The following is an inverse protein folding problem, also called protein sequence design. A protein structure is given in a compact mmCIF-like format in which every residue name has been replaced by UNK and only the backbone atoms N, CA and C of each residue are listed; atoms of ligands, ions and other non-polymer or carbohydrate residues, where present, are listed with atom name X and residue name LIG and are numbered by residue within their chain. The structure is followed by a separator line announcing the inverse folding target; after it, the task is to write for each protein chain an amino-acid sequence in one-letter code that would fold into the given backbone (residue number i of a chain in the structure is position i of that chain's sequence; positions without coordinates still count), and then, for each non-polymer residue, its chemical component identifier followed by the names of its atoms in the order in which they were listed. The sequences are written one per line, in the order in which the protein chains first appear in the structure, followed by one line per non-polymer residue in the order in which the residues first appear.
data_IF_342360083900
#
_entry.id   IF_342360083900
#
_cell.length_a   1.000
_cell.length_b   1.000
_cell.length_c   1.000
_cell.angle_alpha   90.00
_cell.angle_beta   90.00
_cell.angle_gamma   90.00
#
_symmetry.space_group_name_H-M   'P 1'
#
loop_
_entity.id
_entity.type
_entity.pdbx_description
1 polymer ?
#
# COMPACT_ATOMS: atom_id res chain seq x y z
N UNK A 1 -38.96 -68.91 -15.83
CA UNK A 1 -38.13 -68.25 -16.90
C UNK A 1 -38.17 -66.33 -16.66
N UNK A 2 -36.99 -65.51 -16.64
CA UNK A 2 -36.21 -64.24 -16.22
C UNK A 2 -37.65 -63.28 -16.58
N UNK A 3 -37.37 -62.52 -15.62
CA UNK A 3 -38.05 -61.22 -15.18
C UNK A 3 -36.37 -60.44 -15.58
N UNK A 4 -36.42 -59.01 -15.83
CA UNK A 4 -35.48 -58.09 -16.34
C UNK A 4 -35.11 -57.32 -15.27
N UNK A 5 -33.83 -57.59 -14.68
CA UNK A 5 -33.14 -56.64 -13.70
C UNK A 5 -32.49 -55.42 -14.10
N UNK A 6 -33.25 -54.17 -14.30
CA UNK A 6 -32.69 -52.85 -14.33
C UNK A 6 -32.87 -52.22 -13.26
N UNK A 7 -32.02 -52.16 -11.81
CA UNK A 7 -32.04 -50.95 -11.23
C UNK A 7 -31.75 -49.74 -11.88
N UNK A 8 -33.05 -48.69 -10.74
CA UNK A 8 -32.75 -47.48 -11.09
C UNK A 8 -31.74 -46.63 -10.98
N UNK A 9 -30.34 -45.74 -11.31
CA UNK A 9 -29.45 -45.16 -10.67
C UNK A 9 -30.12 -44.49 -10.07
N UNK A 10 -29.79 -44.00 -8.24
CA UNK A 10 -29.84 -43.24 -7.32
C UNK A 10 -29.76 -41.98 -7.68
N UNK A 11 -30.82 -40.68 -7.84
CA UNK A 11 -30.68 -39.41 -7.96
C UNK A 11 -29.38 -38.73 -7.21
N UNK A 12 -28.29 -38.34 -7.26
CA UNK A 12 -27.43 -37.70 -6.55
C UNK A 12 -27.83 -36.23 -6.78
N UNK A 13 -28.25 -35.23 -5.99
CA UNK A 13 -28.30 -33.81 -5.68
C UNK A 13 -26.94 -33.27 -5.96
N UNK A 14 -26.50 -31.96 -6.31
CA UNK A 14 -25.64 -31.48 -6.00
C UNK A 14 -25.48 -30.81 -4.29
N UNK A 15 -24.38 -31.14 -3.87
CA UNK A 15 -24.35 -30.81 -2.38
C UNK A 15 -24.65 -29.30 -2.29
N UNK A 16 -25.65 -28.59 -0.97
CA UNK A 16 -25.61 -27.55 -1.00
C UNK A 16 -24.22 -26.78 -1.28
N UNK A 17 -24.66 -25.69 -2.25
CA UNK A 17 -23.42 -24.43 -1.87
C UNK A 17 -23.08 -23.99 -0.58
N UNK A 18 -23.91 -23.81 0.35
CA UNK A 18 -23.64 -23.49 1.53
C UNK A 18 -22.91 -23.96 2.75
N UNK A 19 -22.01 -23.92 2.94
CA UNK A 19 -21.46 -24.99 4.08
C UNK A 19 -22.21 -24.73 5.17
N UNK A 20 -22.89 -25.21 6.28
CA UNK A 20 -23.40 -24.73 7.40
C UNK A 20 -22.44 -24.08 8.58
N UNK A 21 -21.40 -23.83 8.58
CA UNK A 21 -20.56 -22.67 8.60
C UNK A 21 -20.80 -21.40 8.28
N UNK A 22 -21.12 -21.57 6.76
CA UNK A 22 -21.60 -20.02 6.60
C UNK A 22 -23.07 -19.85 6.58
N UNK A 23 -23.90 -20.78 6.77
CA UNK A 23 -24.95 -20.27 7.41
C UNK A 23 -24.77 -20.08 8.96
N UNK A 24 -24.04 -20.49 9.91
CA UNK A 24 -24.01 -19.89 10.86
C UNK A 24 -23.50 -18.57 10.81
N UNK A 25 -22.19 -18.24 10.13
CA UNK A 25 -21.61 -16.71 9.91
C UNK A 25 -22.75 -15.79 9.29
N UNK A 26 -23.45 -16.01 8.45
CA UNK A 26 -24.97 -15.61 7.95
C UNK A 26 -25.72 -15.37 9.00
N UNK A 27 -26.51 -16.35 9.66
CA UNK A 27 -27.25 -16.33 10.97
C UNK A 27 -26.63 -14.95 12.30
N UNK A 28 -25.22 -14.57 12.08
CA UNK A 28 -24.36 -14.26 13.13
C UNK A 28 -24.90 -12.59 12.81
N UNK A 29 -24.14 -12.51 10.96
CA UNK A 29 -24.30 -10.98 10.80
C UNK A 29 -25.83 -10.82 10.75
N UNK A 30 -26.68 -11.44 10.27
CA UNK A 30 -27.82 -11.19 10.57
C UNK A 30 -28.47 -10.87 11.88
N UNK A 31 -28.29 -11.20 12.84
CA UNK A 31 -28.70 -11.14 14.44
C UNK A 31 -27.63 -9.55 14.86
N UNK A 32 -26.38 -9.53 14.37
CA UNK A 32 -26.10 -8.44 14.59
C UNK A 32 -26.08 -6.83 14.25
N UNK A 33 -26.98 -6.96 12.43
CA UNK A 33 -27.78 -6.04 12.14
C UNK A 33 -29.02 -6.01 12.77
N UNK A 34 -29.70 -6.52 12.59
CA UNK A 34 -30.67 -6.61 13.78
C UNK A 34 -30.62 -5.93 15.66
N UNK A 35 -29.77 -5.88 15.92
CA UNK A 35 -29.04 -5.75 16.98
C UNK A 35 -28.56 -4.15 16.94
N UNK A 36 -27.81 -3.98 16.36
CA UNK A 36 -27.59 -2.65 15.79
C UNK A 36 -28.58 -1.48 15.47
N UNK A 37 -29.59 -2.77 14.48
CA UNK A 37 -31.22 -1.46 14.13
C UNK A 37 -32.10 -1.00 15.65
N UNK A 38 -31.84 -2.35 16.38
CA UNK A 38 -32.37 -2.10 18.00
C UNK A 38 -31.97 -0.77 18.88
N UNK A 39 -30.44 -0.92 18.67
CA UNK A 39 -29.88 0.20 19.50
C UNK A 39 -30.27 1.46 18.75
N UNK A 40 -30.36 1.83 17.05
CA UNK A 40 -30.60 2.97 16.79
C UNK A 40 -31.93 3.50 16.80
N UNK A 41 -33.20 2.62 16.81
CA UNK A 41 -34.38 2.42 17.38
C UNK A 41 -34.48 2.92 18.72
N UNK A 42 -33.82 2.28 20.02
CA UNK A 42 -33.74 2.22 21.06
C UNK A 42 -33.20 3.87 21.46
N UNK A 43 -32.27 4.62 20.61
CA UNK A 43 -31.21 5.62 21.31
C UNK A 43 -32.14 6.91 20.73
N UNK A 44 -32.87 7.04 20.04
CA UNK A 44 -33.51 8.23 19.86
C UNK A 44 -35.11 8.75 18.85
N UNK A 45 -35.37 9.75 19.63
CA UNK A 45 -36.59 10.50 19.61
C UNK A 45 -36.66 10.24 17.55
N UNK A 46 -37.22 11.05 17.29
CA UNK A 46 -37.60 11.34 16.43
C UNK A 46 -36.37 11.76 14.76
N UNK A 47 -35.52 11.31 14.59
CA UNK A 47 -34.13 11.42 13.44
C UNK A 47 -34.66 10.55 12.36
N UNK A 48 -35.12 11.04 11.20
CA UNK A 48 -35.80 10.39 10.23
C UNK A 48 -34.23 9.89 8.96
N UNK A 49 -33.23 10.61 9.29
CA UNK A 49 -32.34 10.51 8.31
C UNK A 49 -31.37 8.95 8.72
N UNK A 50 -31.74 8.66 9.93
CA UNK A 50 -30.38 7.87 9.82
C UNK A 50 -31.32 6.30 9.92
N UNK A 51 -32.63 6.13 9.71
CA UNK A 51 -33.69 5.21 8.93
C UNK A 51 -33.05 4.93 8.00
N UNK A 52 -32.71 6.13 6.81
CA UNK A 52 -32.53 5.84 5.57
C UNK A 52 -31.12 4.80 5.15
N UNK A 53 -29.75 5.05 5.69
CA UNK A 53 -28.54 4.16 5.85
C UNK A 53 -28.77 3.18 6.53
N UNK A 54 -29.51 2.54 7.52
CA UNK A 54 -29.27 0.97 7.99
C UNK A 54 -30.75 0.77 6.72
N UNK A 55 -30.37 -0.28 5.26
CA UNK A 55 -31.10 -0.87 4.58
C UNK A 55 -31.95 -1.73 5.25
N UNK A 56 -33.11 -2.09 5.38
CA UNK A 56 -34.27 -3.41 5.36
C UNK A 56 -33.71 -4.53 4.54
N UNK A 57 -33.04 -5.74 5.01
CA UNK A 57 -33.09 -6.68 4.08
C UNK A 57 -33.84 -7.76 4.38
N UNK A 58 -34.74 -7.48 4.88
CA UNK A 58 -35.57 -8.31 5.64
C UNK A 58 -37.14 -8.35 4.66
N UNK A 59 -37.20 -7.26 3.66
CA UNK A 59 -38.44 -7.78 2.62
C UNK A 59 -37.82 -8.79 1.73
N UNK A 60 -38.37 -9.63 1.79
CA UNK A 60 -38.26 -10.66 0.69
C UNK A 60 -38.27 -10.11 -0.87
N UNK A 61 -38.40 -9.78 -1.79
CA UNK A 61 -38.77 -9.18 -3.24
C UNK A 61 -39.48 -10.22 -3.49
N UNK A 62 -41.10 -9.82 -3.29
CA UNK A 62 -41.71 -10.76 -4.41
C UNK A 62 -41.77 -10.78 -5.56
N UNK A 63 -41.26 -12.24 -6.19
CA UNK A 63 -41.51 -12.45 -7.79
C UNK A 63 -41.29 -11.56 -8.48
N UNK A 64 -39.96 -11.26 -8.11
CA UNK A 64 -38.98 -10.75 -9.67
C UNK A 64 -38.25 -11.77 -10.06
N UNK A 65 -38.74 -12.62 -11.45
CA UNK A 65 -37.81 -13.38 -11.91
C UNK A 65 -36.36 -12.29 -12.46
N UNK A 66 -35.53 -13.11 -11.49
CA UNK A 66 -34.07 -12.92 -11.72
C UNK A 66 -34.02 -13.23 -13.38
N UNK A 67 -33.82 -12.41 -14.55
CA UNK A 67 -33.25 -12.62 -15.86
C UNK A 67 -31.36 -13.48 -14.87
N UNK A 68 -32.35 -14.60 -15.50
CA UNK A 68 -31.16 -15.94 -15.77
C UNK A 68 -29.65 -15.30 -16.83
N UNK A 69 -28.56 -15.04 -16.49
CA UNK A 69 -27.32 -15.06 -17.50
C UNK A 69 -27.56 -16.14 -18.19
N UNK A 70 -27.47 -15.96 -19.47
CA UNK A 70 -27.35 -17.25 -20.56
C UNK A 70 -26.39 -17.90 -20.23
N UNK A 71 -26.37 -19.38 -20.02
CA UNK A 71 -25.10 -20.23 -19.77
C UNK A 71 -23.94 -19.92 -20.75
N UNK A 72 -22.64 -19.07 -20.35
CA UNK A 72 -21.74 -19.30 -20.92
C UNK A 72 -21.43 -20.58 -21.23
N UNK A 73 -21.25 -21.00 -22.44
CA UNK A 73 -20.80 -22.20 -23.13
C UNK A 73 -18.86 -21.70 -22.78
N UNK A 74 -18.79 -23.09 -22.57
CA UNK A 74 -17.09 -23.03 -22.45
C UNK A 74 -15.99 -22.91 -23.84
N UNK A 75 -15.55 -21.95 -24.32
CA UNK A 75 -15.32 -21.90 -25.59
C UNK A 75 -14.01 -22.80 -25.76
N UNK A 76 -13.11 -22.88 -24.95
CA UNK A 76 -12.14 -23.75 -24.30
C UNK A 76 -12.73 -24.69 -25.08
N UNK A 77 -13.51 -25.20 -24.09
CA UNK A 77 -14.00 -26.55 -24.31
C UNK A 77 -14.37 -26.86 -25.57
N UNK A 78 -15.27 -26.32 -26.27
CA UNK A 78 -16.03 -26.66 -27.37
C UNK A 78 -14.86 -26.12 -28.46
N UNK A 79 -13.89 -25.58 -28.35
CA UNK A 79 -12.50 -25.98 -29.81
C UNK A 79 -11.66 -26.97 -29.17
N UNK A 80 -11.72 -27.87 -27.86
CA UNK A 80 -11.18 -28.76 -27.84
C UNK A 80 -11.84 -29.75 -28.53
N UNK A 81 -13.06 -29.75 -28.43
CA UNK A 81 -13.87 -30.55 -29.41
C UNK A 81 -14.15 -30.62 -30.91
N UNK A 82 -13.59 -29.40 -31.18
CA UNK A 82 -13.44 -29.18 -32.72
C UNK A 82 -12.14 -29.74 -33.04
N UNK A 83 -11.21 -29.79 -32.60
CA UNK A 83 -9.80 -29.95 -32.47
C UNK A 83 -9.94 -31.47 -32.41
N UNK A 84 -10.53 -32.51 -31.48
CA UNK A 84 -10.58 -33.20 -31.83
C UNK A 84 -11.35 -34.08 -32.51
N UNK A 85 -12.23 -33.54 -33.05
CA UNK A 85 -13.16 -33.71 -34.48
C UNK A 85 -12.05 -33.61 -35.77
N UNK A 86 -11.20 -32.98 -35.82
CA UNK A 86 -10.59 -32.15 -36.95
C UNK A 86 -9.87 -33.29 -37.24
N UNK A 87 -8.75 -34.24 -35.96
CA UNK A 87 -7.80 -35.30 -35.89
C UNK A 87 -8.21 -36.08 -36.29
N UNK A 88 -9.19 -36.69 -36.49
CA UNK A 88 -9.87 -37.87 -36.76
C UNK A 88 -10.19 -38.08 -37.99
N UNK A 89 -10.27 -36.77 -38.79
CA UNK A 89 -11.23 -36.61 -40.10
C UNK A 89 -9.82 -36.97 -41.58
N UNK A 90 -10.32 -37.50 -41.86
CA UNK A 90 -9.02 -37.74 -43.14
C UNK A 90 -8.98 -36.44 -44.08
N UNK A 91 -8.03 -36.21 -45.04
CA UNK A 91 -7.53 -35.08 -46.00
C UNK A 91 -9.44 -34.37 -46.54
N UNK A 92 -9.72 -33.76 -46.74
CA UNK A 92 -10.74 -32.78 -47.22
C UNK A 92 -10.59 -33.54 -48.82
N UNK A 93 -9.38 -33.89 -49.40
CA UNK A 93 -9.56 -34.28 -51.03
C UNK A 93 -10.59 -35.81 -51.30
N UNK A 94 -10.20 -36.37 -50.03
CA UNK A 94 -10.94 -37.89 -50.60
C UNK A 94 -12.39 -37.91 -50.63
N UNK A 95 -13.13 -36.11 -50.44
CA UNK A 95 -14.72 -35.86 -50.92
C UNK A 95 -15.49 -36.60 -50.08
N UNK A 96 -16.02 -36.31 -49.12
CA UNK A 96 -17.29 -36.34 -48.21
C UNK A 96 -18.17 -35.42 -47.73
N UNK A 97 -19.15 -35.81 -47.03
CA UNK A 97 -19.71 -34.69 -45.98
C UNK A 97 -18.67 -33.74 -44.88
N UNK A 98 -18.53 -33.09 -44.93
CA UNK A 98 -17.88 -31.97 -43.78
C UNK A 98 -18.23 -32.29 -42.33
N UNK A 99 -17.00 -32.55 -41.49
CA UNK A 99 -17.76 -32.75 -39.54
C UNK A 99 -18.31 -31.03 -39.61
N UNK A 100 -19.65 -31.72 -38.41
CA UNK A 100 -20.61 -30.19 -38.38
C UNK A 100 -19.46 -29.69 -37.42
N UNK A 101 -19.17 -28.21 -37.12
CA UNK A 101 -18.09 -27.62 -36.46
C UNK A 101 -19.06 -27.04 -35.61
N UNK A 102 -18.92 -26.44 -34.86
CA UNK A 102 -19.68 -25.66 -33.18
C UNK A 102 -18.38 -24.31 -33.57
N UNK A 103 -19.24 -23.14 -34.48
CA UNK A 103 -18.74 -21.90 -34.04
C UNK A 103 -18.09 -21.30 -32.63
N UNK A 104 -16.56 -20.78 -33.04
CA UNK A 104 -16.19 -20.47 -31.87
C UNK A 104 -15.54 -19.16 -32.45
N UNK A 105 -15.11 -17.72 -31.21
CA UNK A 105 -14.75 -16.83 -31.38
C UNK A 105 -13.66 -16.58 -31.72
N UNK A 106 -12.33 -17.56 -32.30
CA UNK A 106 -11.25 -17.94 -32.11
C UNK A 106 -10.56 -17.70 -34.12
N UNK A 107 -12.03 -17.76 -34.94
CA UNK A 107 -11.77 -16.76 -36.73
C UNK A 107 -11.00 -16.66 -36.70
N UNK A 108 -10.18 -15.13 -36.28
CA UNK A 108 -8.77 -15.19 -36.95
C UNK A 108 -7.72 -14.93 -35.38
N UNK A 109 -6.63 -13.95 -35.70
CA UNK A 109 -5.15 -14.53 -34.65
C UNK A 109 -5.43 -13.16 -33.77
N UNK A 110 -6.25 -12.18 -33.43
CA UNK A 110 -6.65 -11.69 -31.87
C UNK A 110 -8.13 -12.34 -31.80
N UNK A 111 -8.46 -13.32 -30.68
CA UNK A 111 -9.51 -13.33 -30.43
C UNK A 111 -10.56 -12.06 -29.80
N UNK A 112 -12.25 -12.27 -30.79
CA UNK A 112 -13.03 -11.05 -30.50
C UNK A 112 -13.30 -11.20 -29.37
N UNK A 113 -13.55 -9.83 -28.91
CA UNK A 113 -13.70 -9.39 -27.78
C UNK A 113 -15.34 -9.49 -27.27
N UNK A 114 -15.60 -10.47 -26.86
CA UNK A 114 -16.97 -10.85 -25.92
C UNK A 114 -17.76 -9.66 -24.85
N UNK A 115 -17.95 -8.74 -25.25
CA UNK A 115 -18.97 -7.84 -24.44
C UNK A 115 -19.78 -8.46 -23.10
N UNK A 116 -18.95 -8.53 -22.15
CA UNK A 116 -20.21 -9.32 -21.23
C UNK A 116 -21.25 -7.74 -21.26
N UNK A 117 -22.43 -8.62 -21.61
CA UNK A 117 -23.48 -7.41 -21.11
C UNK A 117 -24.03 -7.62 -20.11
N UNK A 118 -24.17 -7.09 -18.43
CA UNK A 118 -24.58 -7.05 -17.62
C UNK A 118 -26.12 -6.54 -17.73
N UNK A 119 -27.03 -7.13 -17.36
CA UNK A 119 -28.12 -6.29 -16.91
C UNK A 119 -28.43 -5.41 -16.06
N UNK A 120 -28.05 -4.21 -16.37
CA UNK A 120 -28.79 -2.82 -15.88
C UNK A 120 -29.99 -2.84 -15.12
N UNK A 121 -29.68 -3.84 -13.48
CA UNK A 121 -30.87 -3.70 -12.93
C UNK A 121 -30.43 -2.08 -11.98
N UNK A 122 -31.02 -1.25 -11.97
CA UNK A 122 -32.07 0.04 -10.99
C UNK A 122 -31.90 1.41 -12.17
N UNK A 123 -32.99 0.68 -12.38
CA UNK A 123 -33.95 1.92 -13.13
C UNK A 123 -35.47 1.35 -12.59
N UNK A 124 -36.12 1.94 -11.88
CA UNK A 124 -37.45 1.70 -10.99
C UNK A 124 -37.77 2.11 -9.52
N UNK A 125 -37.71 3.45 -9.05
CA UNK A 125 -38.01 4.25 -8.47
C UNK A 125 -39.29 4.49 -8.67
N UNK A 126 -40.27 4.30 -7.86
CA UNK A 126 -41.70 4.56 -7.78
C UNK A 126 -42.13 5.70 -7.07
N UNK A 127 -41.97 6.95 -7.25
CA UNK A 127 -42.12 8.12 -7.02
C UNK A 127 -42.77 8.96 -8.07
N UNK A 128 -43.39 8.82 -8.59
CA UNK A 128 -44.01 9.38 -9.55
C UNK A 128 -45.14 10.19 -9.24
N UNK A 129 -45.49 11.43 -8.69
CA UNK A 129 -46.81 12.07 -8.72
C UNK A 129 -47.72 13.15 -9.45
N UNK A 130 -48.87 12.61 -9.79
CA UNK A 130 -49.87 13.32 -11.00
C UNK A 130 -49.57 14.54 -11.24
N UNK A 131 -49.71 14.71 -12.49
CA UNK A 131 -49.98 15.87 -12.91
C UNK A 131 -49.71 16.86 -14.29
N UNK A 132 -50.58 16.36 -15.39
CA UNK A 132 -51.17 17.14 -16.15
C UNK A 132 -50.43 16.78 -17.71
N UNK A 133 -50.74 16.37 -18.39
CA UNK A 133 -50.92 16.10 -20.10
C UNK A 133 -50.46 17.80 -20.90
N UNK A 134 -49.18 17.49 -21.94
CA UNK A 134 -49.39 17.63 -23.47
C UNK A 134 -48.24 18.03 -23.95
N UNK A 135 -48.24 17.21 -24.75
CA UNK A 135 -47.52 17.57 -26.22
C UNK A 135 -45.95 17.64 -26.43
N UNK A 136 -45.67 17.09 -26.85
CA UNK A 136 -43.54 16.76 -27.54
C UNK A 136 -43.48 18.06 -28.50
N UNK A 137 -42.12 18.66 -28.63
CA UNK A 137 -41.18 19.03 -29.53
C UNK A 137 -39.65 19.08 -29.16
N UNK A 138 -39.62 18.60 -29.92
CA UNK A 138 -37.41 18.55 -30.60
C UNK A 138 -37.29 20.51 -30.77
N UNK A 139 -36.28 20.50 -30.37
CA UNK A 139 -35.19 20.91 -30.99
C UNK A 139 -33.90 20.74 -31.02
N UNK A 140 -33.18 20.04 -31.76
CA UNK A 140 -31.71 20.09 -32.70
C UNK A 140 -31.05 21.97 -32.59
N UNK A 141 -29.48 21.26 -31.90
CA UNK A 141 -28.44 21.77 -32.82
C UNK A 141 -27.23 21.99 -31.69
N UNK A 142 -26.01 21.31 -31.39
CA UNK A 142 -25.20 21.23 -32.77
C UNK A 142 -23.94 22.13 -33.41
N UNK A 143 -23.18 22.37 -32.07
CA UNK A 143 -21.44 22.56 -32.44
C UNK A 143 -20.74 21.56 -32.38
N UNK A 144 -20.14 21.42 -33.30
CA UNK A 144 -18.82 20.45 -33.46
C UNK A 144 -17.41 21.12 -32.80
N UNK A 145 -16.73 19.89 -32.22
CA UNK A 145 -15.55 20.14 -31.94
C UNK A 145 -14.78 19.07 -32.25
N UNK A 146 -13.18 18.87 -32.94
CA UNK A 146 -12.90 17.54 -33.77
C UNK A 146 -11.66 16.64 -32.54
N UNK A 147 -11.81 15.56 -33.31
CA UNK A 147 -11.19 14.45 -32.90
C UNK A 147 -9.83 14.66 -31.83
N UNK A 148 -9.45 14.33 -31.04
CA UNK A 148 -8.55 13.61 -30.05
C UNK A 148 -8.24 12.49 -29.63
N UNK A 149 -8.13 11.29 -30.01
CA UNK A 149 -7.77 9.94 -29.56
C UNK A 149 -7.33 10.03 -28.18
N UNK A 150 -7.92 10.09 -27.09
CA UNK A 150 -7.08 9.64 -25.44
C UNK A 150 -8.63 8.59 -24.99
N UNK A 151 -8.10 6.87 -25.19
CA UNK A 151 -8.43 6.56 -24.12
C UNK A 151 -8.00 6.35 -22.80
N UNK A 152 -8.81 7.00 -21.89
CA UNK A 152 -8.36 6.65 -20.81
C UNK A 152 -9.49 5.55 -20.27
N UNK A 153 -9.18 4.10 -19.40
CA UNK A 153 -10.27 3.22 -19.01
C UNK A 153 -10.13 3.29 -17.69
N UNK A 154 -10.61 4.03 -17.44
CA UNK A 154 -10.64 3.80 -15.55
C UNK A 154 -11.93 5.49 -14.77
N UNK A 155 -12.73 5.86 -15.39
CA UNK A 155 -14.11 5.96 -14.82
C UNK A 155 -15.29 5.09 -14.59
N UNK A 156 -15.39 4.55 -13.53
CA UNK A 156 -16.73 3.59 -13.06
C UNK A 156 -17.66 5.17 -13.29
N UNK A 157 -18.96 4.57 -13.76
CA UNK A 157 -20.24 5.61 -13.30
C UNK A 157 -20.50 4.52 -12.43
N UNK A 158 -20.47 5.23 -11.65
CA UNK A 158 -21.08 4.78 -10.07
C UNK A 158 -21.72 6.07 -9.08
N UNK A 159 -22.55 6.10 -9.40
CA UNK A 159 -23.47 7.37 -8.66
C UNK A 159 -23.21 7.45 -7.23
N UNK A 160 -21.99 8.48 -6.93
CA UNK A 160 -22.02 9.09 -5.11
C UNK A 160 -22.93 9.96 -5.07
N UNK A 161 -23.75 8.91 -3.61
CA UNK A 161 -25.14 9.80 -3.30
C UNK A 161 -24.91 10.80 -1.83
N UNK A 162 -23.38 10.71 -1.77
CA UNK A 162 -22.99 11.09 -0.68
C UNK A 162 -21.96 12.44 -0.83
N UNK A 163 -21.82 12.68 -2.06
CA UNK A 163 -21.23 13.93 -2.06
C UNK A 163 -19.93 14.33 -1.55
N UNK A 164 -19.20 12.91 -1.55
CA UNK A 164 -18.00 12.86 -0.84
C UNK A 164 -16.60 12.97 -1.64
N UNK A 165 -16.98 13.11 -3.17
CA UNK A 165 -16.07 13.55 -4.27
C UNK A 165 -16.41 15.10 -4.78
N UNK A 166 -15.86 16.17 -4.66
CA UNK A 166 -15.94 17.06 -5.26
C UNK A 166 -15.12 17.11 -6.57
N UNK A 167 -15.73 17.25 -7.50
CA UNK A 167 -15.03 17.01 -8.60
C UNK A 167 -14.40 19.26 -8.65
N UNK A 168 -13.12 18.55 -8.76
CA UNK A 168 -12.78 19.93 -9.16
C UNK A 168 -13.01 21.46 -9.98
N UNK A 169 -13.68 20.82 -10.65
CA UNK A 169 -13.93 21.38 -12.15
C UNK A 169 -15.16 22.23 -12.06
N UNK A 170 -16.13 21.57 -10.66
CA UNK A 170 -17.80 22.44 -10.35
C UNK A 170 -17.59 23.84 -9.19
N UNK A 171 -16.17 24.49 -9.05
CA UNK A 171 -16.00 25.76 -8.26
C UNK A 171 -15.70 26.97 -9.14
N UNK A 172 -15.53 26.74 -10.44
CA UNK A 172 -15.84 27.85 -11.21
C UNK A 172 -16.75 27.80 -12.16
N UNK A 173 -18.34 27.29 -11.47
CA UNK A 173 -19.29 27.22 -12.34
C UNK A 173 -20.58 28.20 -11.09
N UNK A 174 -20.53 28.16 -9.65
CA UNK A 174 -20.69 29.18 -8.71
C UNK A 174 -20.26 30.99 -9.03
N UNK A 175 -19.17 31.19 -9.76
CA UNK A 175 -19.19 32.31 -9.90
C UNK A 175 -19.52 32.70 -11.25
N UNK A 176 -20.15 33.37 -11.57
CA UNK A 176 -21.21 33.69 -12.63
C UNK A 176 -21.04 35.38 -12.02
N UNK A 177 -20.16 36.68 -12.54
CA UNK A 177 -20.56 37.76 -12.84
C UNK A 177 -21.70 38.31 -12.52
N UNK A 178 -22.22 37.78 -13.01
CA UNK A 178 -24.45 37.68 -13.48
C UNK A 178 -24.76 38.02 -12.28
N UNK A 179 -24.66 36.55 -11.38
CA UNK A 179 -25.55 36.80 -10.28
C UNK A 179 -24.75 37.23 -9.25
N UNK A 180 -23.64 38.02 -9.27
CA UNK A 180 -23.27 39.02 -8.16
C UNK A 180 -23.49 40.19 -8.46
N UNK A 181 -23.65 40.62 -9.77
CA UNK A 181 -24.14 41.73 -10.02
C UNK A 181 -25.89 42.05 -9.34
N UNK A 182 -26.72 40.74 -10.05
CA UNK A 182 -27.78 40.54 -9.66
C UNK A 182 -27.97 40.37 -8.01
N UNK A 183 -27.49 40.35 -7.36
CA UNK A 183 -26.79 40.45 -5.65
C UNK A 183 -26.82 41.75 -5.38
N UNK A 184 -25.86 42.46 -5.52
CA UNK A 184 -25.77 43.89 -5.21
C UNK A 184 -26.56 44.93 -5.80
N UNK A 185 -27.57 44.62 -7.01
CA UNK A 185 -28.30 44.99 -7.01
C UNK A 185 -29.66 45.52 -6.62
N UNK A 186 -29.62 43.68 -5.80
CA UNK A 186 -30.88 43.46 -4.45
C UNK A 186 -30.48 44.41 -3.37
N UNK A 187 -29.32 44.15 -3.15
CA UNK A 187 -28.82 44.49 -1.77
C UNK A 187 -28.94 46.26 -1.38
N UNK A 188 -28.54 47.28 -2.88
CA UNK A 188 -28.67 48.45 -2.76
C UNK A 188 -29.97 48.78 -3.30
N UNK A 189 -30.94 47.86 -3.45
CA UNK A 189 -32.39 48.97 -3.57
C UNK A 189 -32.77 48.16 -1.83
N UNK A 190 -32.60 47.88 -1.05
CA UNK A 190 -32.81 47.80 0.91
C UNK A 190 -32.80 49.52 1.14
N UNK A 191 -33.58 50.02 1.46
CA UNK A 191 -33.39 51.66 2.10
C UNK A 191 -32.71 51.18 3.13
N UNK A 192 -32.17 52.54 3.15
CA UNK A 192 -30.52 52.58 4.73
C UNK A 192 -31.33 52.53 5.69
N UNK A 193 -30.89 51.69 6.51
CA UNK A 193 -31.30 51.35 8.17
C UNK A 193 -31.85 52.86 8.49
N UNK A 194 -32.66 53.39 9.05
CA UNK A 194 -32.74 54.96 9.75
C UNK A 194 -33.10 54.22 11.34
N UNK A 195 -32.48 53.81 12.18
CA UNK A 195 -32.48 53.43 13.34
C UNK A 195 -31.59 54.53 14.34
N UNK A 196 -32.47 55.50 14.21
CA UNK A 196 -32.34 56.30 15.51
C UNK A 196 -32.95 56.20 16.55
N UNK A 197 -32.35 55.45 17.97
CA UNK A 197 -33.51 55.28 18.73
C UNK A 197 -33.37 56.01 20.06
N UNK A 198 -33.54 57.10 20.10
CA UNK A 198 -33.32 57.95 21.48
C UNK A 198 -33.78 57.13 23.01
N UNK A 199 -32.76 56.95 23.75
CA UNK A 199 -32.86 56.06 24.55
C UNK A 199 -33.36 56.62 25.56
N UNK A 200 -34.46 56.90 25.83
CA UNK A 200 -35.34 57.34 27.52
C UNK A 200 -35.43 55.91 28.21
N UNK A 201 -34.07 56.17 29.56
CA UNK A 201 -34.18 55.19 30.67
C UNK A 201 -35.42 55.78 31.20
N UNK A 202 -36.78 55.08 31.63
CA UNK A 202 -37.18 55.41 32.84
C UNK A 202 -36.68 55.20 33.99
N UNK A 203 -36.44 56.06 34.87
CA UNK A 203 -36.13 55.67 36.47
C UNK A 203 -36.54 55.19 37.50
N UNK A 204 -36.66 54.36 37.68
CA UNK A 204 -37.67 53.60 39.02
C UNK A 204 -38.14 52.64 38.72
N UNK A 205 -37.07 51.23 38.67
CA UNK A 205 -37.21 49.73 39.56
C UNK A 205 -36.18 49.30 39.66
N UNK A 206 -35.78 49.41 41.00
CA UNK A 206 -34.43 48.51 41.62
C UNK A 206 -35.06 47.20 41.94
N UNK A 207 -35.09 45.82 41.19
CA UNK A 207 -35.05 45.05 42.01
C UNK A 207 -34.25 43.51 41.20
N UNK A 208 -33.36 43.20 41.37
CA UNK A 208 -32.24 42.28 41.87
C UNK A 208 -31.93 41.28 40.48
N UNK A 209 -31.44 41.72 39.56
CA UNK A 209 -30.83 40.32 38.58
C UNK A 209 -29.09 40.66 38.56
N UNK A 210 -28.34 39.66 38.77
CA UNK A 210 -27.21 39.75 38.90
C UNK A 210 -26.28 40.01 37.88
N UNK A 211 -24.67 40.17 38.11
CA UNK A 211 -23.74 41.02 36.46
C UNK A 211 -23.63 39.92 35.54
N UNK A 212 -24.96 39.12 34.94
CA UNK A 212 -24.87 38.15 34.13
C UNK A 212 -24.08 39.33 32.75
N UNK A 213 -22.94 38.84 33.05
CA UNK A 213 -21.59 38.69 32.18
C UNK A 213 -21.77 37.52 31.18
N UNK A 214 -23.19 37.13 30.85
CA UNK A 214 -23.52 36.13 30.22
C UNK A 214 -22.18 35.86 28.83
N UNK A 215 -21.18 35.21 29.73
CA UNK A 215 -20.16 34.38 29.16
C UNK A 215 -20.76 33.93 27.51
N UNK A 216 -20.78 34.53 26.44
CA UNK A 216 -21.21 33.92 25.46
C UNK A 216 -20.29 32.90 25.71
N UNK A 217 -20.58 31.69 25.33
CA UNK A 217 -20.08 30.82 25.53
C UNK A 217 -19.40 30.38 23.68
N UNK A 218 -18.15 30.92 23.61
CA UNK A 218 -18.04 30.44 22.11
C UNK A 218 -18.11 29.31 22.11
N UNK A 219 -19.14 28.66 20.94
CA UNK A 219 -19.04 27.29 20.58
C UNK A 219 -17.73 27.18 20.11
N UNK A 220 -16.55 26.55 20.27
CA UNK A 220 -15.62 26.08 19.75
C UNK A 220 -15.98 25.42 18.51
N UNK A 221 -15.07 26.14 17.68
CA UNK A 221 -15.54 25.61 16.21
C UNK A 221 -14.94 23.79 16.16
N UNK A 222 -15.85 23.33 15.56
CA UNK A 222 -15.71 22.20 15.01
C UNK A 222 -14.03 21.44 14.95
N UNK A 223 -13.84 22.08 14.27
CA UNK A 223 -11.64 22.09 14.02
C UNK A 223 -11.63 22.26 14.91
N UNK A 224 -11.40 23.08 16.06
CA UNK A 224 -10.93 23.55 17.44
C UNK A 224 -10.49 22.42 18.43
N UNK A 225 -12.02 21.82 18.25
CA UNK A 225 -12.28 20.68 18.95
C UNK A 225 -11.48 19.39 18.71
N UNK A 226 -11.38 19.32 17.01
CA UNK A 226 -10.98 18.05 16.52
C UNK A 226 -9.03 18.12 16.65
N UNK A 227 -8.55 19.56 16.47
CA UNK A 227 -7.12 19.85 16.60
C UNK A 227 -6.71 19.55 18.16
N UNK A 228 -7.81 20.19 18.89
CA UNK A 228 -7.62 19.75 20.65
C UNK A 228 -7.25 18.00 20.44
N UNK A 229 -8.61 17.45 20.12
CA UNK A 229 -8.58 15.65 20.12
C UNK A 229 -6.97 15.57 19.41
N UNK A 230 -6.80 15.61 18.43
CA UNK A 230 -5.49 15.03 17.75
C UNK A 230 -4.23 15.44 18.36
N UNK A 231 -4.03 16.45 18.76
CA UNK A 231 -3.13 17.26 19.97
C UNK A 231 -3.23 16.00 20.95
N UNK A 232 -3.67 15.76 21.61
CA UNK A 232 -4.03 15.21 22.71
C UNK A 232 -3.40 13.65 22.60
N UNK A 233 -4.20 12.82 21.41
CA UNK A 233 -4.11 11.63 21.21
C UNK A 233 -2.53 11.89 21.00
N UNK A 234 -2.11 12.77 20.28
CA UNK A 234 -0.51 12.96 19.91
C UNK A 234 0.31 13.03 21.10
N UNK A 235 0.06 13.66 21.80
CA UNK A 235 1.06 13.46 23.14
C UNK A 235 0.57 12.37 23.84
N UNK A 236 -0.53 10.84 24.41
CA UNK A 236 -0.57 10.18 25.10
C UNK A 236 0.32 9.67 23.81
N UNK A 237 0.27 9.49 22.68
CA UNK A 237 1.20 8.56 21.65
C UNK A 237 2.26 8.55 22.20
N UNK A 238 3.34 10.36 21.96
CA UNK A 238 4.48 10.52 22.48
C UNK A 238 5.19 9.89 24.14
N UNK A 239 4.11 10.15 25.04
CA UNK A 239 4.37 9.52 25.91
C UNK A 239 4.77 8.27 26.20
N UNK A 240 3.81 7.52 25.40
CA UNK A 240 3.89 5.74 25.41
C UNK A 240 5.18 5.39 24.65
N UNK A 241 5.53 5.99 24.13
CA UNK A 241 6.80 5.50 23.18
C UNK A 241 8.12 6.34 23.65
N UNK A 242 7.75 7.16 24.88
CA UNK A 242 8.87 7.67 25.84
C UNK A 242 9.09 6.30 26.59
N UNK A 243 7.87 5.95 26.75
CA UNK A 243 7.92 4.81 27.89
C UNK A 243 8.28 3.22 27.50
N UNK A 244 8.31 2.61 25.77
CA UNK A 244 8.81 2.22 25.72
C UNK A 244 10.42 2.07 25.19
N UNK A 245 10.81 1.02 24.90
CA UNK A 245 12.45 0.65 24.76
C UNK A 245 13.03 1.54 23.83
N UNK A 246 14.23 1.96 24.20
CA UNK A 246 14.96 2.61 23.77
C UNK A 246 15.38 2.02 21.95
N UNK A 247 15.29 1.03 21.38
CA UNK A 247 14.94 0.17 20.32
C UNK A 247 14.07 1.20 19.19
N UNK A 248 12.74 0.84 20.07
CA UNK A 248 11.64 1.17 19.42
C UNK A 248 11.81 2.89 18.97
N UNK A 249 12.20 3.74 20.48
CA UNK A 249 12.29 5.38 20.37
C UNK A 249 13.09 5.91 19.18
N UNK A 250 14.20 5.16 19.07
CA UNK A 250 15.14 5.15 17.54
C UNK A 250 15.35 4.59 16.84
N UNK A 251 13.42 4.10 16.28
CA UNK A 251 13.37 2.84 15.14
C UNK A 251 14.75 1.85 14.62
N UNK A 252 15.35 1.38 15.81
CA UNK A 252 16.94 0.53 15.15
C UNK A 252 15.99 -0.77 14.50
N UNK A 253 16.62 -1.71 13.84
CA UNK A 253 16.32 -2.92 13.10
C UNK A 253 15.96 -3.44 14.18
N UNK A 254 14.91 -4.32 14.33
CA UNK A 254 14.42 -5.89 15.34
C UNK A 254 14.50 -7.00 14.66
N UNK A 255 14.44 -7.91 15.37
CA UNK A 255 14.83 -9.27 14.28
C UNK A 255 13.64 -9.66 14.36
N UNK A 256 12.88 -10.19 12.99
CA UNK A 256 11.68 -10.93 12.94
C UNK A 256 11.21 -12.16 13.56
N UNK A 257 11.81 -12.73 14.04
CA UNK A 257 12.22 -13.71 15.15
C UNK A 257 12.99 -13.91 16.51
N UNK A 258 12.15 -14.14 17.80
CA UNK A 258 12.83 -14.18 18.63
C UNK A 258 13.49 -15.46 19.01
N UNK A 259 14.79 -15.06 19.11
CA UNK A 259 15.89 -16.93 19.80
C UNK A 259 15.70 -16.90 20.45
N UNK A 260 15.00 -17.73 21.20
CA UNK A 260 14.91 -18.46 22.64
C UNK A 260 16.07 -19.35 23.29
N UNK A 261 17.22 -19.52 22.19
CA UNK A 261 18.26 -20.21 22.59
C UNK A 261 19.67 -19.43 23.17
N UNK A 262 19.02 -18.04 23.78
CA UNK A 262 19.61 -17.53 24.12
C UNK A 262 20.32 -17.97 26.18
N UNK A 263 18.89 -18.25 26.70
CA UNK A 263 18.78 -19.43 27.66
C UNK A 263 19.90 -20.62 27.49
N UNK A 264 20.47 -20.66 29.25
CA UNK A 264 21.56 -21.90 29.13
C UNK A 264 19.97 -22.86 28.94
N UNK A 265 20.44 -24.25 28.20
CA UNK A 265 19.28 -25.02 28.51
C UNK A 265 19.55 -25.48 30.07
N UNK A 266 18.46 -25.66 30.89
CA UNK A 266 18.60 -26.39 32.32
C UNK A 266 18.55 -27.64 32.12
N UNK A 267 19.49 -28.23 32.61
CA UNK A 267 19.74 -29.92 32.61
C UNK A 267 19.71 -30.12 34.04
N UNK A 268 19.04 -31.50 34.63
CA UNK A 268 18.77 -32.12 35.45
C UNK A 268 20.25 -31.82 36.12
N UNK A 269 21.31 -32.06 35.76
CA UNK A 269 22.82 -32.58 36.06
C UNK A 269 23.29 -31.21 36.05
N UNK A 270 23.30 -30.20 35.80
CA UNK A 270 24.03 -28.63 35.90
C UNK A 270 24.68 -28.67 36.98
N UNK A 271 25.70 -27.98 37.35
CA UNK A 271 26.44 -27.75 38.29
C UNK A 271 25.65 -26.30 39.25
N UNK A 272 25.29 -25.98 39.86
CA UNK A 272 24.70 -24.84 40.59
C UNK A 272 25.10 -23.43 40.04
N UNK A 273 24.76 -22.58 39.42
CA UNK A 273 25.16 -21.54 38.83
C UNK A 273 25.58 -20.80 39.96
N UNK A 274 26.92 -20.14 39.99
CA UNK A 274 27.15 -18.55 40.46
C UNK A 274 25.91 -17.70 40.66
N UNK A 275 26.36 -17.18 41.40
CA UNK A 275 25.44 -15.83 42.10
C UNK A 275 25.55 -14.90 40.58
N UNK A 276 26.51 -14.25 39.76
CA UNK A 276 26.68 -13.37 38.54
C UNK A 276 26.34 -14.57 37.68
N UNK A 277 26.02 -15.38 37.34
CA UNK A 277 25.61 -16.60 36.44
C UNK A 277 24.28 -16.13 36.88
N UNK A 278 23.87 -16.56 37.67
CA UNK A 278 22.35 -16.44 38.21
C UNK A 278 21.54 -14.66 37.73
N UNK A 279 22.77 -14.18 37.57
CA UNK A 279 22.03 -12.41 37.55
C UNK A 279 22.18 -12.19 36.27
N UNK A 280 23.05 -13.04 35.50
CA UNK A 280 22.80 -13.35 33.93
C UNK A 280 21.79 -13.98 33.15
N UNK A 281 21.40 -14.91 33.63
CA UNK A 281 20.00 -15.71 33.23
C UNK A 281 18.85 -14.49 33.26
N UNK A 282 18.58 -13.40 34.69
CA UNK A 282 17.48 -13.14 35.06
C UNK A 282 17.87 -12.10 34.05
N UNK A 283 18.69 -11.45 33.32
CA UNK A 283 18.70 -10.55 32.62
C UNK A 283 18.64 -10.61 31.26
N UNK A 284 18.63 -11.80 30.90
CA UNK A 284 18.75 -12.42 29.33
C UNK A 284 16.94 -13.05 29.85
N UNK A 285 16.39 -13.28 30.44
CA UNK A 285 15.05 -13.42 30.45
C UNK A 285 14.01 -12.23 30.28
N UNK A 286 14.46 -11.09 31.12
CA UNK A 286 14.02 -9.83 30.78
C UNK A 286 14.15 -9.20 29.79
N UNK A 287 15.43 -9.64 29.07
CA UNK A 287 15.45 -9.04 28.08
C UNK A 287 14.29 -9.99 26.51
N UNK A 288 14.03 -11.45 26.70
CA UNK A 288 13.52 -12.14 26.35
C UNK A 288 11.74 -11.53 26.23
N UNK A 289 11.36 -11.54 27.66
CA UNK A 289 10.08 -10.80 28.03
C UNK A 289 9.65 -9.55 26.72
N UNK A 290 10.65 -8.36 26.89
CA UNK A 290 10.80 -7.48 26.58
C UNK A 290 10.52 -7.65 24.67
N UNK A 291 11.60 -8.61 24.38
CA UNK A 291 11.40 -9.10 22.91
C UNK A 291 10.20 -9.44 22.51
N UNK A 292 9.33 -10.22 23.38
CA UNK A 292 8.24 -10.93 22.97
C UNK A 292 7.33 -9.48 23.03
N UNK A 293 7.32 -8.67 24.11
CA UNK A 293 6.38 -7.14 24.43
C UNK A 293 6.12 -6.87 23.23
N UNK A 294 7.47 -6.39 22.23
CA UNK A 294 8.02 -5.75 21.39
C UNK A 294 7.13 -5.96 19.89
N UNK A 295 7.43 -7.42 20.30
CA UNK A 295 7.14 -8.05 18.95
C UNK A 295 5.74 -7.96 18.84
N UNK A 296 4.71 -8.41 19.77
CA UNK A 296 3.43 -8.43 19.80
C UNK A 296 3.01 -6.82 19.82
N UNK A 297 3.38 -6.03 20.14
CA UNK A 297 2.81 -4.83 20.31
C UNK A 297 3.26 -3.96 19.22
N UNK A 298 4.35 -3.86 18.42
CA UNK A 298 5.22 -3.39 17.57
C UNK A 298 5.49 -4.30 16.48
N UNK A 299 4.68 -4.84 15.66
CA UNK A 299 5.41 -5.75 15.02
C UNK A 299 6.40 -4.99 13.38
N UNK A 300 7.34 -5.75 13.08
CA UNK A 300 8.28 -5.63 12.30
C UNK A 300 7.48 -5.72 10.91
N UNK A 301 7.89 -4.85 9.47
CA UNK A 301 7.58 -5.14 8.49
C UNK A 301 7.41 -6.77 7.73
N UNK A 302 9.25 -7.50 8.32
CA UNK A 302 9.41 -8.36 7.94
C UNK A 302 8.47 -9.56 8.58
N UNK A 303 7.43 -9.18 9.81
CA UNK A 303 6.62 -10.34 10.23
C UNK A 303 5.29 -9.62 9.99
N UNK A 304 5.01 -8.83 8.75
CA UNK A 304 3.79 -8.57 8.27
C UNK A 304 3.77 -9.27 7.08
N UNK A 305 4.26 -10.11 6.67
CA UNK A 305 4.39 -11.26 5.23
C UNK A 305 2.97 -12.17 5.68
N UNK A 306 1.85 -12.53 4.84
CA UNK A 306 1.02 -13.07 4.86
C UNK A 306 0.91 -15.05 4.81
N UNK A 307 1.73 -15.30 5.83
CA UNK A 307 2.68 -16.55 5.96
C UNK A 307 2.27 -17.06 7.17
N UNK A 308 2.80 -18.21 7.61
CA UNK A 308 2.65 -19.03 9.29
C UNK A 308 3.10 -18.06 10.33
N UNK A 309 3.08 -16.72 10.45
CA UNK A 309 3.23 -16.08 11.44
C UNK A 309 1.96 -15.53 12.24
N UNK A 310 0.75 -15.84 12.03
CA UNK A 310 -0.65 -15.59 12.73
C UNK A 310 -0.14 -16.83 13.66
N UNK A 311 0.42 -17.90 13.60
CA UNK A 311 1.10 -18.81 14.47
C UNK A 311 2.11 -19.01 15.96
N UNK A 312 2.95 -17.50 15.15
CA UNK A 312 3.98 -16.92 15.88
C UNK A 312 3.11 -16.33 16.74
N UNK A 313 2.77 -15.16 16.54
CA UNK A 313 1.74 -14.49 17.59
C UNK A 313 0.88 -14.84 18.74
N UNK A 314 0.74 -16.22 18.58
CA UNK A 314 -0.05 -17.02 19.76
C UNK A 314 0.90 -17.55 20.43
N UNK A 315 2.22 -17.77 20.09
CA UNK A 315 3.31 -18.31 21.14
C UNK A 315 4.12 -17.11 22.10
N UNK A 316 3.82 -16.33 20.98
CA UNK A 316 4.46 -14.78 21.52
C UNK A 316 3.37 -14.28 22.67
N UNK A 317 2.25 -14.22 23.27
CA UNK A 317 1.37 -14.35 23.96
C UNK A 317 1.62 -15.42 24.67
N UNK A 318 1.32 -16.79 24.52
CA UNK A 318 1.61 -17.85 25.64
C UNK A 318 2.72 -17.41 26.52
N UNK A 319 4.01 -17.20 25.57
CA UNK A 319 5.09 -16.97 26.68
C UNK A 319 4.48 -15.46 27.50
N UNK A 320 3.82 -14.40 27.29
CA UNK A 320 3.79 -13.36 28.03
C UNK A 320 2.95 -13.67 29.41
N UNK A 321 2.29 -14.72 28.55
CA UNK A 321 0.81 -15.14 30.01
C UNK A 321 1.64 -15.55 31.53
N UNK A 322 2.61 -16.22 30.57
CA UNK A 322 3.96 -17.00 32.21
C UNK A 322 4.70 -16.04 32.70
N UNK A 323 4.92 -15.09 31.73
CA UNK A 323 5.88 -14.01 32.24
C UNK A 323 5.57 -12.87 31.43
N UNK A 324 4.81 -12.32 32.44
CA UNK A 324 4.28 -10.87 32.03
C UNK A 324 5.12 -9.72 32.00
N UNK A 325 5.06 -8.66 30.86
CA UNK A 325 5.99 -7.52 30.70
C UNK A 325 5.27 -6.55 31.96
N UNK A 326 6.59 -6.08 32.77
CA UNK A 326 6.49 -5.32 33.86
C UNK A 326 6.70 -3.95 33.39
N UNK A 327 5.80 -3.01 33.24
CA UNK A 327 6.13 -1.15 33.25
C UNK A 327 6.41 -0.67 34.29
N UNK A 328 8.29 -0.12 33.65
CA UNK A 328 8.63 0.49 34.90
C UNK A 328 8.65 2.02 35.06
N UNK A 329 8.31 2.62 36.21
CA UNK A 329 8.18 3.93 36.41
C UNK A 329 9.45 4.53 35.82
N UNK A 330 9.50 5.91 35.13
CA UNK A 330 10.24 6.07 34.94
C UNK A 330 11.39 6.98 35.86
N UNK A 331 10.60 7.23 37.01
CA UNK A 331 11.41 7.57 38.29
C UNK A 331 12.74 6.60 38.31
N UNK A 332 12.16 5.46 38.73
CA UNK A 332 13.34 4.03 38.88
C UNK A 332 14.40 4.11 37.41
N UNK A 333 13.56 4.36 36.63
CA UNK A 333 14.54 4.12 35.41
C UNK A 333 15.72 4.87 34.92
N UNK A 334 15.66 6.14 36.02
CA UNK A 334 16.64 7.61 36.07
C UNK A 334 17.28 7.00 37.08
N UNK A 335 16.67 6.59 38.19
CA UNK A 335 17.78 6.25 39.25
C UNK A 335 18.52 5.31 38.82
N UNK A 336 18.11 3.99 37.65
CA UNK A 336 18.88 3.15 37.39
C UNK A 336 20.22 3.38 36.04
N UNK A 337 19.54 4.45 35.33
CA UNK A 337 21.06 5.20 34.61
C UNK A 337 22.35 5.97 35.55
N UNK A 338 21.79 6.82 36.83
CA UNK A 338 22.58 7.19 37.24
C UNK A 338 23.65 6.16 37.80
N UNK A 339 22.97 5.15 38.79
CA UNK A 339 24.22 4.11 39.09
C UNK A 339 24.63 3.32 37.71
N UNK A 340 24.27 3.01 37.18
CA UNK A 340 24.75 2.57 35.40
C UNK A 340 25.97 3.46 35.04
N UNK A 341 25.39 4.79 35.29
CA UNK A 341 26.76 5.84 34.77
C UNK A 341 27.95 5.85 36.14
N UNK A 342 27.89 5.57 37.16
CA UNK A 342 29.15 5.59 37.93
C UNK A 342 29.18 3.92 38.24
N UNK A 343 28.80 2.95 37.63
CA UNK A 343 29.63 1.84 37.38
C UNK A 343 30.56 2.31 36.37
N UNK A 344 30.34 2.64 35.32
CA UNK A 344 30.68 2.66 33.94
C UNK A 344 32.04 3.60 33.90
N UNK A 345 32.03 4.47 34.75
CA UNK A 345 33.09 5.79 35.60
C UNK A 345 34.11 4.65 35.89
N UNK A 346 33.62 4.05 37.45
CA UNK A 346 34.57 2.82 38.11
C UNK A 346 35.38 1.81 37.85
N UNK A 347 34.39 1.42 36.07
CA UNK A 347 35.02 0.21 35.11
C UNK A 347 36.27 1.34 34.03
N UNK A 348 35.72 2.09 33.66
CA UNK A 348 36.75 3.17 32.99
C UNK A 348 37.58 3.55 33.67
N UNK A 349 38.02 3.46 34.76
CA UNK A 349 38.99 4.22 35.64
C UNK A 349 39.62 2.72 35.91
N UNK A 350 39.16 1.88 36.48
CA UNK A 350 39.84 0.38 36.75
C UNK A 350 40.43 -0.50 35.54
N UNK A 351 39.85 -0.14 34.72
CA UNK A 351 40.72 -0.90 32.93
C UNK A 351 41.21 0.26 32.37
N UNK A 352 41.24 1.50 32.98
CA UNK A 352 42.14 2.31 32.42
C UNK A 352 42.03 3.08 30.98
N UNK A 353 40.69 2.84 30.78
CA UNK A 353 40.69 3.41 29.55
C UNK A 353 40.14 4.74 29.58
N UNK A 354 40.55 5.65 29.01
CA UNK A 354 40.57 7.11 28.81
C UNK A 354 38.87 7.08 27.63
N UNK A 355 38.98 8.20 27.33
CA UNK A 355 37.28 8.18 26.01
C UNK A 355 38.14 7.23 24.72
N UNK A 356 37.17 6.31 24.60
CA UNK A 356 37.31 5.49 23.61
C UNK A 356 36.90 6.29 22.62
N UNK A 357 37.85 6.64 21.37
CA UNK A 357 37.42 7.01 20.70
C UNK A 357 36.68 6.46 19.57
N UNK A 358 35.66 6.85 18.99
CA UNK A 358 35.00 6.08 17.65
C UNK A 358 35.45 4.94 16.87
N UNK A 359 36.84 5.33 16.87
CA UNK A 359 37.35 4.28 15.33
C UNK A 359 38.60 3.43 16.43
N UNK A 360 38.64 3.56 17.86
CA UNK A 360 38.84 2.45 18.63
C UNK A 360 37.64 1.12 18.96
N UNK A 361 36.63 2.04 18.88
CA UNK A 361 35.32 1.44 18.65
C UNK A 361 34.90 0.18 17.58
N UNK A 362 34.95 1.09 16.63
CA UNK A 362 34.70 0.70 15.35
C UNK A 362 35.97 -0.57 14.99
N UNK A 363 36.85 -0.25 15.12
CA UNK A 363 37.62 -1.50 15.37
C UNK A 363 37.67 -2.78 16.00
N UNK A 364 38.12 -2.60 17.26
CA UNK A 364 37.13 -4.03 18.07
C UNK A 364 35.49 -4.19 17.53
N UNK A 365 34.72 -3.31 17.39
CA UNK A 365 33.57 -3.85 16.76
C UNK A 365 33.83 -5.44 15.42
N UNK A 366 34.69 -4.49 14.24
CA UNK A 366 35.20 -5.38 13.16
C UNK A 366 35.57 -6.72 13.31
N UNK A 367 36.17 -6.64 14.52
CA UNK A 367 37.64 -7.77 15.27
C UNK A 367 36.27 -8.61 15.56
N UNK A 368 35.76 -8.17 16.70
CA UNK A 368 34.21 -9.35 17.39
C UNK A 368 33.27 -9.95 16.38
N UNK A 369 33.00 -8.61 15.25
CA UNK A 369 32.21 -9.21 14.03
C UNK A 369 32.62 -10.10 13.14
N UNK A 370 34.02 -10.69 12.97
CA UNK A 370 35.02 -10.93 12.26
C UNK A 370 34.90 -12.43 12.85
N UNK A 371 34.96 -12.85 14.19
CA UNK A 371 34.85 -14.07 14.84
C UNK A 371 33.40 -14.51 14.88
N UNK A 372 32.32 -13.73 14.26
CA UNK A 372 30.81 -14.55 14.73
C UNK A 372 31.24 -15.35 13.48
N UNK A 373 30.87 -16.66 13.76
CA UNK A 373 30.33 -17.77 13.09
C UNK A 373 28.99 -18.08 12.67
N UNK A 374 28.14 -18.42 12.14
CA UNK A 374 27.18 -19.50 12.18
C UNK A 374 27.43 -20.62 12.00
N UNK A 375 27.17 -21.73 13.04
CA UNK A 375 27.04 -22.96 12.84
C UNK A 375 26.16 -23.82 12.12
N UNK A 376 25.98 -24.49 10.94
CA UNK A 376 24.59 -24.76 9.90
C UNK A 376 24.25 -26.19 10.70
N UNK A 377 24.86 -27.07 11.07
CA UNK A 377 24.25 -27.78 12.07
C UNK A 377 23.65 -27.93 13.34
N UNK A 378 23.66 -26.58 13.88
CA UNK A 378 23.66 -26.48 15.03
C UNK A 378 22.37 -25.28 15.15
N UNK A 379 21.94 -24.49 14.00
CA UNK A 379 21.48 -23.80 13.50
C UNK A 379 21.59 -22.31 14.29
N UNK A 380 22.95 -21.89 14.95
CA UNK A 380 23.47 -20.97 15.88
C UNK A 380 24.36 -20.39 15.54
N UNK A 381 24.96 -18.97 15.86
CA UNK A 381 25.80 -18.32 16.36
C UNK A 381 27.17 -18.54 17.12
N UNK A 382 28.96 -19.06 17.04
CA UNK A 382 29.18 -19.08 17.80
C UNK A 382 30.63 -18.39 17.79
N UNK A 383 31.37 -17.93 18.41
CA UNK A 383 32.77 -17.14 18.19
C UNK A 383 33.68 -18.78 17.43
N UNK A 384 34.75 -18.28 16.52
CA UNK A 384 35.50 -18.78 15.89
C UNK A 384 36.15 -19.70 16.46
N UNK A 385 36.72 -19.01 17.78
CA UNK A 385 37.72 -19.69 18.33
C UNK A 385 36.98 -21.35 19.05
N UNK A 386 35.86 -21.08 19.48
CA UNK A 386 35.53 -22.24 20.02
C UNK A 386 34.63 -23.57 18.74
N UNK A 387 34.77 -22.81 17.64
CA UNK A 387 34.54 -24.03 16.68
C UNK A 387 35.53 -25.07 16.19
N UNK A 388 35.26 -25.92 15.77
CA UNK A 388 35.77 -26.80 15.26
C UNK A 388 36.41 -26.76 13.88
N UNK A 389 37.79 -27.09 13.34
CA UNK A 389 37.76 -26.91 12.07
C UNK A 389 37.05 -27.25 11.07
N UNK A 390 36.44 -28.52 11.09
CA UNK A 390 35.11 -28.83 10.77
C UNK A 390 34.06 -28.25 10.40
N UNK A 391 33.57 -27.57 11.53
CA UNK A 391 32.66 -26.49 11.76
C UNK A 391 32.80 -25.47 11.02
N UNK A 392 33.94 -24.67 10.90
CA UNK A 392 34.51 -23.33 10.05
C UNK A 392 34.22 -23.60 8.93
N UNK A 393 34.77 -25.22 8.25
CA UNK A 393 34.61 -25.15 6.62
C UNK A 393 32.69 -25.42 6.13
N UNK A 394 32.23 -25.74 7.10
CA UNK A 394 30.61 -25.95 6.93
C UNK A 394 30.36 -24.96 6.65
N UNK A 395 30.47 -23.80 7.91
CA UNK A 395 30.25 -22.53 7.96
C UNK A 395 30.35 -21.87 6.44
N UNK A 396 31.99 -21.88 6.50
CA UNK A 396 32.16 -20.67 5.29
C UNK A 396 31.68 -21.47 3.75
N UNK A 397 31.03 -22.89 3.47
CA UNK A 397 30.67 -23.37 2.72
C UNK A 397 28.97 -22.95 2.99
N UNK A 398 28.31 -22.75 3.65
CA UNK A 398 27.32 -22.05 3.93
C UNK A 398 27.00 -20.59 3.52
N UNK A 399 28.23 -19.69 3.62
CA UNK A 399 28.09 -18.24 3.19
C UNK A 399 28.48 -18.39 2.52
N UNK A 400 29.13 -19.02 1.50
CA UNK A 400 29.48 -18.86 0.29
C UNK A 400 28.04 -19.18 -0.77
N UNK A 401 26.86 -20.57 -0.20
CA UNK A 401 26.08 -21.06 -0.76
C UNK A 401 25.39 -19.43 -0.79
N UNK A 402 25.05 -19.09 0.44
CA UNK A 402 24.08 -17.58 0.26
C UNK A 402 24.74 -16.58 -0.65
N UNK A 403 26.18 -16.52 -0.67
CA UNK A 403 26.07 -15.29 -1.20
C UNK A 403 26.58 -15.63 -2.74
N UNK A 404 26.35 -17.12 -3.41
CA UNK A 404 25.88 -17.55 -4.84
C UNK A 404 24.60 -17.38 -4.91
N UNK A 405 23.73 -17.34 -3.99
CA UNK A 405 22.34 -16.61 -4.13
C UNK A 405 22.27 -15.16 -4.06
N UNK A 406 22.56 -14.52 -3.74
CA UNK A 406 22.92 -13.38 -3.36
C UNK A 406 23.14 -12.92 -4.84
N UNK A 407 24.29 -13.34 -5.24
CA UNK A 407 24.78 -12.82 -6.73
C UNK A 407 23.99 -13.48 -7.96
N UNK A 408 22.99 -14.14 -8.03
CA UNK A 408 22.27 -15.11 -8.53
C UNK A 408 20.76 -13.90 -8.53
N UNK A 409 20.40 -14.12 -7.21
CA UNK A 409 19.33 -12.83 -7.66
C UNK A 409 19.72 -11.12 -7.75
N UNK A 410 20.70 -10.63 -7.56
CA UNK A 410 21.48 -9.47 -8.11
C UNK A 410 22.06 -9.27 -9.76
N UNK A 411 22.41 -10.34 -10.09
CA UNK A 411 22.62 -10.81 -11.57
C UNK A 411 21.20 -10.48 -12.17
N UNK A 412 20.12 -11.31 -11.53
CA UNK A 412 19.24 -11.11 -12.42
C UNK A 412 18.20 -9.83 -12.82
N UNK A 413 18.75 -8.93 -11.24
CA UNK A 413 18.01 -7.91 -11.59
C UNK A 413 18.39 -6.73 -12.04
N UNK A 414 20.11 -6.75 -12.28
CA UNK A 414 21.02 -6.00 -12.59
C UNK A 414 20.93 -6.71 -14.50
N UNK A 415 20.42 -7.94 -14.67
CA UNK A 415 20.00 -8.16 -16.13
C UNK A 415 19.13 -7.71 -16.52
N UNK A 416 17.94 -7.10 -15.75
CA UNK A 416 16.44 -6.99 -16.16
C UNK A 416 16.60 -5.38 -15.98
N UNK A 417 17.15 -4.55 -15.22
CA UNK A 417 17.37 -3.44 -15.40
C UNK A 417 18.69 -3.05 -16.98
N UNK A 418 19.65 -4.11 -17.01
CA UNK A 418 20.28 -3.76 -17.98
C UNK A 418 19.46 -3.77 -19.70
N UNK A 419 18.57 -4.91 -19.49
CA UNK A 419 17.99 -4.58 -20.65
C UNK A 419 16.94 -3.24 -20.33
N UNK A 420 16.40 -2.94 -19.75
CA UNK A 420 15.48 -2.14 -19.69
C UNK A 420 16.38 -0.77 -19.93
N UNK A 421 17.48 -0.70 -19.24
CA UNK A 421 18.34 0.90 -19.93
C UNK A 421 18.94 0.30 -21.56
N UNK A 422 18.91 -0.59 -22.00
CA UNK A 422 19.18 -0.87 -23.72
C UNK A 422 18.60 -0.19 -24.03
N UNK A 423 17.13 -0.42 -24.02
CA UNK A 423 15.93 -0.12 -24.71
C UNK A 423 15.86 1.29 -24.57
N UNK A 424 15.85 1.67 -23.21
CA UNK A 424 15.50 3.12 -23.06
C UNK A 424 17.23 4.06 -23.68
N UNK A 425 18.49 3.81 -23.57
CA UNK A 425 19.07 4.44 -24.06
C UNK A 425 20.14 4.25 -24.72
N UNK A 426 19.61 2.98 -25.73
CA UNK A 426 20.17 2.11 -26.94
C UNK A 426 20.37 3.17 -28.14
N UNK A 427 19.12 3.78 -28.19
CA UNK A 427 18.91 4.83 -29.21
C UNK A 427 20.16 6.13 -29.30
N UNK A 428 20.07 6.49 -27.90
CA UNK A 428 20.49 7.57 -27.75
C UNK A 428 22.23 7.37 -27.50
N UNK A 429 22.83 6.50 -27.22
CA UNK A 429 24.22 5.76 -26.82
C UNK A 429 24.50 5.69 -28.28
N UNK A 430 23.40 5.17 -29.70
CA UNK A 430 24.15 4.68 -31.26
C UNK A 430 23.68 6.65 -31.45
N UNK A 431 22.95 7.24 -31.20
CA UNK A 431 23.36 8.90 -31.52
C UNK A 431 24.62 9.74 -31.47
N UNK A 432 24.59 9.01 -29.93
CA UNK A 432 25.67 9.92 -29.42
C UNK A 432 27.41 9.27 -29.85
N UNK A 433 27.20 8.22 -30.29
CA UNK A 433 28.39 7.36 -30.83
C UNK A 433 28.57 8.10 -32.16
N UNK A 434 27.16 7.99 -33.11
CA UNK A 434 27.44 8.89 -34.97
C UNK A 434 27.98 10.35 -34.56
N UNK A 435 26.89 11.08 -33.80
CA UNK A 435 27.76 12.48 -33.38
C UNK A 435 29.51 12.53 -32.96
N UNK A 436 30.01 11.96 -32.13
CA UNK A 436 31.22 11.74 -31.78
C UNK A 436 31.80 11.54 -32.94
N UNK A 437 31.61 10.35 -34.23
CA UNK A 437 32.03 10.04 -34.93
C UNK A 437 32.12 11.08 -36.34
N UNK A 438 31.38 11.75 -36.60
CA UNK A 438 30.75 13.21 -37.65
C UNK A 438 31.64 14.11 -37.02
N UNK A 439 31.79 14.94 -35.44
CA UNK A 439 32.76 15.47 -34.90
C UNK A 439 34.23 15.28 -35.15
N UNK A 440 34.87 13.87 -34.94
CA UNK A 440 35.88 13.38 -35.75
C UNK A 440 36.22 13.78 -36.78
N UNK A 441 35.69 13.22 -38.00
CA UNK A 441 35.38 13.68 -39.26
C UNK A 441 35.54 15.11 -39.93
N UNK A 442 34.71 16.06 -39.29
CA UNK A 442 34.67 17.21 -39.20
C UNK A 442 36.22 17.90 -39.02
N UNK A 443 36.40 17.44 -37.63
CA UNK A 443 37.74 18.05 -37.30
C UNK A 443 38.81 17.54 -38.16
N UNK A 444 39.52 16.72 -38.40
CA UNK A 444 40.28 15.95 -39.97
C UNK A 444 39.92 16.78 -41.06
N UNK A 445 38.79 17.31 -41.84
CA UNK A 445 38.24 17.88 -42.76
C UNK A 445 38.84 19.61 -42.21
N UNK A 446 38.23 19.94 -41.45
CA UNK A 446 38.94 21.43 -40.90
C UNK A 446 40.84 21.79 -40.60
N UNK A 447 41.49 20.38 -40.43
CA UNK A 447 42.94 20.18 -39.76
C UNK A 447 43.40 20.41 -41.60
N UNK A 448 42.35 19.10 -42.71
CA UNK A 448 43.26 19.65 -43.91
C UNK A 448 42.66 20.34 -44.65
N UNK A 449 41.87 21.37 -44.43
CA UNK A 449 41.02 22.60 -45.90
C UNK A 449 42.16 23.68 -45.29
N UNK A 450 42.77 23.71 -43.86
CA UNK A 450 43.99 24.39 -43.09
C UNK A 450 44.87 24.56 -43.82
N UNK A 451 45.28 23.14 -43.84
CA UNK A 451 46.86 22.57 -44.18
C UNK A 451 46.66 23.30 -45.58
N UNK A 452 45.39 23.21 -46.56
CA UNK A 452 45.32 23.49 -48.13
C UNK A 452 45.34 24.91 -48.17
N UNK A 453 44.93 25.64 -47.17
CA UNK A 453 44.35 26.95 -47.24
C UNK A 453 45.61 27.71 -47.05
N UNK A 454 46.67 27.03 -46.08
CA UNK A 454 48.14 27.81 -46.28
C UNK A 454 48.91 27.30 -46.95
N UNK A 455 48.60 26.26 -47.63
CA UNK A 455 49.81 25.98 -48.63
C UNK A 455 49.54 26.89 -49.76
N UNK A 456 48.15 26.99 -50.45
CA UNK A 456 47.53 28.07 -51.43
C UNK A 456 48.10 29.51 -51.29
N UNK A 457 47.78 29.82 -49.91
CA UNK A 457 48.32 30.77 -49.74
C UNK A 457 49.73 31.23 -49.72
N UNK A 458 50.86 30.57 -49.47
CA UNK A 458 51.95 30.73 -49.93
C UNK A 458 52.28 30.14 -51.44
N UNK A 459 51.72 29.31 -51.90
CA UNK A 459 51.60 29.03 -53.65
C UNK A 459 51.48 30.60 -54.45
N UNK A 460 50.28 31.16 -53.85
CA UNK A 460 49.57 32.97 -54.24
C UNK A 460 50.41 33.55 -53.95
N UNK A 461 51.52 33.40 -53.09
CA UNK A 461 52.84 34.67 -52.48
C UNK A 461 53.98 34.36 -54.09
N UNK A 462 54.25 32.95 -53.52
CA UNK A 462 55.35 32.40 -55.00
C UNK A 462 54.61 32.58 -55.95
N UNK A 463 53.51 32.90 -56.64
CA UNK A 463 53.27 32.86 -58.64
C UNK A 463 53.12 34.24 -58.63
N UNK A 464 52.70 35.26 -57.01
CA UNK A 464 52.58 36.59 -57.58
C UNK A 464 53.92 37.23 -57.74
N UNK A 465 55.04 36.28 -57.49
CA UNK A 465 56.48 36.85 -57.30
C UNK A 465 56.69 36.60 -59.07
N UNK A 466 56.66 35.51 -59.05
CA UNK A 466 57.22 34.60 -60.12
C UNK A 466 56.23 35.76 -61.61
N UNK A 467 55.18 35.97 -61.69
CA UNK A 467 54.31 36.52 -62.67
C UNK A 467 55.16 37.74 -63.39
N UNK A 468 56.00 38.46 -62.77
CA UNK A 468 56.83 39.81 -63.32
C UNK A 468 58.22 39.50 -63.72
N UNK A 469 59.05 38.02 -63.10
CA UNK A 469 59.94 37.62 -63.65
C UNK A 469 59.36 36.79 -65.41
N UNK A 470 58.09 36.40 -65.52
CA UNK A 470 58.28 35.83 -66.50
C UNK A 470 57.74 36.58 -67.80
N UNK A 471 57.12 38.05 -67.11
CA UNK A 471 57.14 39.45 -67.93
C UNK A 471 58.29 39.98 -68.57
N UNK A 472 59.22 40.01 -67.75
CA UNK A 472 60.68 40.58 -68.27
C UNK A 472 61.16 39.59 -69.04
#
# INVERSE_FOLDING_TARGET
FQEPVKKRSKLVLPAPQISESELEEVIKVGQANEYARQQAEEAGKEDSASRGLLQEYNVTPGHMRTPRTPATQDSILQEAQNIMALTNVDTPLKGGLNTPLHDSDFSGVTPQRQAVQTPNTILGTPMRTPGRLDTGLTPRSGILRPNTDQSTPMSTPLRDKLNINEDEEMRDRFFQPDNLHQLRKGLASLPTPKNDYEIVVPEDEHGADGDIRGARHSVEDQADIDERADWEKEQKRLAELKQRSQVIQRDLPRPSDVNTNIMRPSGPNDPPLTELQKAEELIKQEVLIMLYHDAVVTPTDGSKGSGPQKASQASYLAYLDKNPYIEVDPGDMNKAEELLQKEMQVVKEGMGHGELSQDTFAQVWEECYSQVLFLPGQNRYTRANLASKKERIESLEKRLENNRNHMMKDAKLAAKLEKKLKILLGGYQSRSQGLVKQLHELTEQMENTNVELTTFQHLRQHEMGAIPKRLE
#
